data_IF_944732722593
#
_entry.id   IF_944732722593
#
_cell.length_a   1.000
_cell.length_b   1.000
_cell.length_c   1.000
_cell.angle_alpha   90.00
_cell.angle_beta   90.00
_cell.angle_gamma   90.00
#
_symmetry.space_group_name_H-M   'P 1'
#
loop_
_entity.id
_entity.type
_entity.pdbx_description
1 polymer ?
#
# COMPACT_ATOMS: atom_id res chain seq x y z
N UNK A 1 30.27 8.22 21.08
CA UNK A 1 29.87 8.34 19.30
C UNK A 1 28.87 8.19 18.54
N UNK A 2 27.75 8.79 18.50
CA UNK A 2 26.58 7.85 17.67
C UNK A 2 27.15 8.48 16.20
N UNK A 3 27.91 7.22 15.15
CA UNK A 3 27.89 6.97 13.80
C UNK A 3 25.86 7.87 13.40
N UNK A 4 26.11 8.51 13.50
CA UNK A 4 25.06 9.32 12.18
C UNK A 4 24.82 9.00 11.09
N UNK A 5 24.37 7.97 10.44
CA UNK A 5 24.57 8.00 8.73
C UNK A 5 23.25 8.88 8.56
N UNK A 6 24.18 10.36 7.41
CA UNK A 6 23.06 10.66 6.98
C UNK A 6 22.86 10.36 5.84
N UNK A 7 22.16 9.82 5.32
CA UNK A 7 21.51 9.71 4.09
C UNK A 7 21.34 10.82 2.98
N UNK A 8 22.47 11.12 2.48
CA UNK A 8 21.99 12.51 1.59
C UNK A 8 21.29 11.92 0.54
N UNK A 9 19.85 12.22 0.17
CA UNK A 9 19.66 11.92 -1.39
C UNK A 9 20.30 12.64 -2.00
N UNK A 10 21.99 12.04 -2.88
CA UNK A 10 22.33 12.99 -3.92
C UNK A 10 21.65 12.77 -4.83
N UNK A 11 20.83 14.30 -5.72
CA UNK A 11 20.26 13.94 -6.72
C UNK A 11 19.97 12.46 -7.51
N UNK A 12 19.07 12.14 -7.60
CA UNK A 12 18.91 10.62 -8.52
C UNK A 12 19.15 11.32 -9.70
N UNK A 13 20.33 11.38 -10.67
CA UNK A 13 19.91 11.00 -11.58
C UNK A 13 18.98 10.48 -12.41
N UNK A 14 17.37 10.76 -12.57
CA UNK A 14 16.87 10.46 -13.17
C UNK A 14 17.01 10.36 -15.00
N UNK A 15 17.52 9.27 -15.20
CA UNK A 15 17.97 8.88 -16.99
C UNK A 15 16.62 8.75 -17.31
N UNK A 16 15.62 9.40 -18.30
CA UNK A 16 14.49 9.23 -18.73
C UNK A 16 15.12 8.67 -20.06
N UNK A 17 15.60 7.42 -20.13
CA UNK A 17 15.46 6.64 -21.22
C UNK A 17 14.76 6.00 -21.72
N UNK A 18 13.76 5.93 -22.99
CA UNK A 18 12.73 5.20 -23.45
C UNK A 18 13.79 3.94 -23.72
N UNK A 19 13.02 2.49 -22.57
CA UNK A 19 13.69 1.06 -22.75
C UNK A 19 12.10 0.62 -23.94
N UNK A 20 12.89 -0.21 -24.27
CA UNK A 20 12.20 -0.92 -25.46
C UNK A 20 11.06 -1.98 -24.82
N UNK A 21 9.75 -1.97 -24.71
CA UNK A 21 9.02 -2.63 -24.52
C UNK A 21 9.34 -4.14 -23.87
N UNK A 22 10.55 -4.78 -24.32
CA UNK A 22 11.07 -6.45 -24.30
C UNK A 22 11.70 -6.12 -22.93
N UNK A 23 12.07 -5.36 -22.65
CA UNK A 23 13.43 -5.12 -21.75
C UNK A 23 12.24 -4.53 -20.40
N UNK A 24 11.50 -3.48 -20.51
CA UNK A 24 10.58 -2.97 -19.59
C UNK A 24 10.01 -3.92 -18.89
N UNK A 25 9.19 -5.31 -20.04
CA UNK A 25 8.46 -6.31 -19.11
C UNK A 25 9.53 -7.05 -18.11
N UNK A 26 10.77 -7.87 -18.17
CA UNK A 26 11.82 -8.24 -17.07
C UNK A 26 12.04 -7.19 -16.21
N UNK A 27 11.86 -6.04 -16.51
CA UNK A 27 12.30 -4.81 -15.31
C UNK A 27 11.18 -4.77 -14.34
N UNK A 28 9.81 -4.87 -14.84
CA UNK A 28 8.87 -4.53 -14.60
C UNK A 28 8.41 -5.68 -13.29
N UNK A 29 8.99 -6.97 -13.61
CA UNK A 29 8.73 -7.87 -12.61
C UNK A 29 10.10 -7.59 -11.33
N UNK A 30 11.12 -6.99 -11.72
CA UNK A 30 12.00 -6.91 -10.50
C UNK A 30 11.35 -5.42 -9.68
N UNK A 31 10.59 -4.43 -10.74
CA UNK A 31 10.14 -3.63 -9.68
C UNK A 31 9.21 -4.06 -8.49
N UNK A 32 8.08 -4.98 -9.23
CA UNK A 32 7.02 -5.83 -8.44
C UNK A 32 7.75 -6.61 -7.49
N UNK A 33 8.59 -7.53 -7.50
CA UNK A 33 8.94 -7.78 -6.37
C UNK A 33 10.05 -6.68 -5.20
N UNK A 34 10.33 -5.81 -5.57
CA UNK A 34 11.39 -4.81 -4.77
C UNK A 34 10.17 -3.98 -3.91
N UNK A 35 8.81 -3.55 -4.31
CA UNK A 35 7.62 -2.97 -3.69
C UNK A 35 7.15 -4.67 -2.67
N UNK A 36 6.87 -5.28 -3.15
CA UNK A 36 6.32 -6.77 -1.97
C UNK A 36 7.37 -6.83 -1.00
N UNK A 37 8.78 -6.75 -1.53
CA UNK A 37 9.46 -6.57 -0.50
C UNK A 37 9.41 -5.30 0.49
N UNK A 38 9.69 -4.51 -0.06
CA UNK A 38 9.49 -3.05 0.61
C UNK A 38 8.20 -2.86 1.64
N UNK A 39 7.02 -3.38 0.98
CA UNK A 39 5.43 -3.26 1.62
C UNK A 39 5.41 -4.62 2.97
N UNK A 40 6.33 -5.64 2.81
CA UNK A 40 6.16 -6.40 3.87
C UNK A 40 7.50 -6.21 4.68
N UNK A 41 8.55 -5.23 4.34
CA UNK A 41 9.22 -4.79 5.63
C UNK A 41 9.09 -3.46 6.22
N UNK A 42 7.61 -2.48 5.70
CA UNK A 42 7.19 -1.22 6.15
C UNK A 42 5.95 -1.92 7.19
N UNK A 43 5.53 -2.94 6.77
CA UNK A 43 4.02 -3.62 8.20
C UNK A 43 5.18 -4.31 9.07
N UNK A 44 6.01 -4.98 8.64
CA UNK A 44 7.08 -5.52 9.88
C UNK A 44 7.71 -4.39 11.11
N UNK A 45 8.35 -3.59 10.35
CA UNK A 45 8.44 -2.29 10.94
C UNK A 45 7.83 -1.68 11.76
N UNK A 46 6.46 -1.00 10.88
CA UNK A 46 5.65 -0.51 11.86
C UNK A 46 4.86 -1.34 12.95
N UNK A 47 5.00 -2.79 13.00
CA UNK A 47 4.23 -3.42 14.12
C UNK A 47 5.58 -3.89 15.15
N UNK A 48 6.81 -3.30 15.24
CA UNK A 48 7.77 -3.28 15.60
C UNK A 48 8.49 -2.22 16.06
N UNK A 49 8.09 -0.85 15.53
CA UNK A 49 8.70 0.39 16.43
C UNK A 49 7.70 1.05 16.99
N UNK A 50 7.54 2.00 17.83
CA UNK A 50 6.18 2.66 18.17
C UNK A 50 6.48 4.06 17.83
N UNK A 51 7.19 4.32 16.64
CA UNK A 51 7.24 5.45 15.70
C UNK A 51 6.32 5.24 14.81
N UNK A 52 5.37 6.52 14.63
CA UNK A 52 4.51 6.73 13.41
C UNK A 52 5.06 5.52 12.10
N UNK A 53 4.49 5.00 11.80
CA UNK A 53 4.34 4.07 10.93
C UNK A 53 4.45 4.20 9.49
N UNK A 54 4.36 6.04 9.27
CA UNK A 54 4.58 6.26 8.07
C UNK A 54 3.31 6.18 7.12
N UNK A 55 1.92 5.57 7.79
CA UNK A 55 1.45 4.73 7.27
C UNK A 55 -0.13 6.08 6.67
N UNK A 56 0.30 6.18 5.61
CA UNK A 56 -0.75 7.37 4.76
C UNK A 56 -2.24 7.14 4.61
N UNK A 57 -3.46 7.57 5.28
CA UNK A 57 -4.26 6.90 4.23
C UNK A 57 -5.18 8.11 2.93
N UNK A 58 -5.95 8.11 2.80
CA UNK A 58 -6.28 8.73 1.62
C UNK A 58 -6.28 9.98 1.51
N UNK A 59 -6.08 10.63 2.48
CA UNK A 59 -6.04 12.09 2.33
C UNK A 59 -4.13 12.45 2.51
N UNK A 60 -3.22 11.23 3.40
CA UNK A 60 -2.17 11.54 3.20
C UNK A 60 -1.47 11.21 1.97
N UNK A 61 -2.19 10.48 0.76
CA UNK A 61 -1.75 9.77 -0.07
C UNK A 61 -1.92 11.38 -1.31
N UNK A 62 -2.88 11.91 -1.15
CA UNK A 62 -3.29 13.15 -1.64
C UNK A 62 -1.74 13.74 -1.45
N UNK A 63 -1.89 14.23 0.06
CA UNK A 63 -0.90 15.36 0.20
C UNK A 63 0.73 15.13 -0.12
N UNK A 64 1.09 13.67 -0.39
CA UNK A 64 2.25 12.96 -0.86
C UNK A 64 1.82 13.29 -2.30
N UNK A 65 0.87 12.99 -3.04
CA UNK A 65 0.58 13.25 -4.43
C UNK A 65 1.26 14.59 -5.17
N UNK A 66 0.56 15.84 -4.17
CA UNK A 66 1.10 17.29 -4.58
C UNK A 66 2.57 17.10 -4.28
N UNK A 67 3.25 16.71 -3.15
CA UNK A 67 4.43 17.42 -2.68
C UNK A 67 5.36 16.33 -3.88
N UNK A 68 5.09 15.45 -4.30
CA UNK A 68 5.92 14.64 -5.57
C UNK A 68 5.68 15.13 -6.74
N UNK A 69 4.44 15.58 -6.87
CA UNK A 69 4.28 16.73 -8.58
C UNK A 69 5.47 17.74 -8.60
N UNK A 70 4.82 18.45 -7.13
CA UNK A 70 6.20 19.85 -6.68
C UNK A 70 7.03 19.54 -7.17
N UNK A 71 7.49 18.44 -6.48
CA UNK A 71 9.56 18.28 -6.17
C UNK A 71 9.95 17.63 -8.20
N UNK A 72 9.04 16.78 -8.30
CA UNK A 72 9.46 15.84 -9.18
C UNK A 72 8.76 16.46 -10.97
N UNK A 73 7.62 16.73 -10.58
CA UNK A 73 7.23 17.08 -11.73
C UNK A 73 6.10 16.03 -12.16
N UNK A 74 5.39 16.56 -12.97
CA UNK A 74 4.33 15.74 -13.28
C UNK A 74 4.30 14.08 -13.90
N UNK A 75 4.99 14.03 -14.29
CA UNK A 75 5.75 12.63 -14.87
C UNK A 75 5.63 11.74 -13.99
N UNK A 76 6.38 11.91 -12.50
CA UNK A 76 6.26 11.28 -11.37
C UNK A 76 4.85 10.53 -10.46
N UNK A 77 3.65 11.11 -11.60
CA UNK A 77 2.22 10.52 -11.02
C UNK A 77 1.96 9.20 -11.52
N UNK A 78 2.71 8.64 -12.71
CA UNK A 78 2.51 7.64 -13.32
C UNK A 78 2.87 6.44 -12.45
N UNK A 79 4.34 6.58 -11.89
CA UNK A 79 5.05 6.02 -11.21
C UNK A 79 4.12 5.82 -9.96
N UNK A 80 3.80 7.04 -8.94
CA UNK A 80 3.22 6.83 -8.21
C UNK A 80 2.05 6.11 -8.16
N UNK A 81 0.96 6.14 -9.63
CA UNK A 81 -0.23 5.60 -9.42
C UNK A 81 0.21 3.97 -9.80
N UNK A 82 1.32 3.05 -10.45
CA UNK A 82 2.02 2.43 -10.43
C UNK A 82 1.89 1.54 -8.96
N UNK A 83 3.47 2.17 -8.30
CA UNK A 83 3.11 1.82 -7.05
C UNK A 83 1.88 1.50 -5.79
N UNK A 84 0.81 2.01 -5.92
CA UNK A 84 -0.08 2.24 -5.37
C UNK A 84 -1.34 1.19 -5.84
N UNK A 85 -1.28 0.87 -7.27
CA UNK A 85 -2.05 -0.03 -8.07
C UNK A 85 -1.12 -1.24 -7.40
N UNK A 86 0.01 -1.86 -7.85
CA UNK A 86 0.49 -2.84 -7.30
C UNK A 86 0.43 -3.41 -5.83
N UNK A 87 0.53 -1.98 -4.99
CA UNK A 87 -0.13 -1.96 -3.40
C UNK A 87 -1.36 -2.83 -3.45
N UNK A 88 -2.04 -2.03 -3.72
CA UNK A 88 -3.55 -2.21 -3.73
C UNK A 88 -3.91 -3.66 -3.83
N UNK A 89 -3.18 -4.09 -5.27
CA UNK A 89 -3.08 -5.49 -5.50
C UNK A 89 -2.77 -6.67 -4.76
N UNK A 90 -1.88 -6.24 -3.78
CA UNK A 90 -0.86 -7.12 -2.86
C UNK A 90 -2.13 -7.11 -1.65
N UNK A 91 -3.01 -5.76 -1.17
CA UNK A 91 -3.32 -5.85 -0.11
C UNK A 91 -4.73 -6.60 -0.42
N UNK A 92 -5.42 -6.94 -1.65
CA UNK A 92 -6.27 -7.27 -2.15
C UNK A 92 -6.44 -8.94 -2.20
N UNK A 93 -4.94 -9.54 -2.41
CA UNK A 93 -4.86 -10.95 -2.04
C UNK A 93 -4.96 -11.67 -0.29
N UNK A 94 -4.25 -10.35 0.42
CA UNK A 94 -4.94 -10.95 1.67
C UNK A 94 -5.81 -11.44 2.09
N UNK A 95 -5.71 -12.75 3.15
CA UNK A 95 -7.33 -13.16 3.26
C UNK A 95 -7.77 -12.40 4.42
N UNK A 96 -8.43 -11.20 4.42
CA UNK A 96 -9.09 -10.25 4.68
C UNK A 96 -10.48 -10.25 4.08
N UNK A 97 -11.17 -10.26 5.31
CA UNK A 97 -13.15 -9.91 4.86
C UNK A 97 -13.32 -8.84 4.07
N UNK A 98 -14.32 -8.73 3.37
CA UNK A 98 -14.12 -7.51 2.45
C UNK A 98 -13.76 -7.27 1.05
N UNK A 99 -12.22 -8.17 1.12
CA UNK A 99 -11.38 -7.93 -0.15
C UNK A 99 -11.65 -9.54 -0.95
N UNK A 100 -10.67 -9.20 -2.02
CA UNK A 100 -10.86 -10.30 -3.08
C UNK A 100 -10.32 -11.45 -2.29
N UNK A 101 -8.82 -11.48 -1.62
CA UNK A 101 -8.49 -12.58 -0.68
C UNK A 101 -9.68 -13.06 0.29
N UNK A 102 -9.86 -12.36 0.62
CA UNK A 102 -11.02 -13.17 1.68
C UNK A 102 -12.14 -14.20 0.44
N UNK A 103 -12.72 -13.66 -0.59
CA UNK A 103 -13.23 -14.67 -1.20
C UNK A 103 -12.72 -15.75 -1.42
N UNK A 104 -11.45 -15.78 -1.92
CA UNK A 104 -10.64 -16.78 -2.24
C UNK A 104 -10.48 -17.65 -1.09
N UNK A 105 -10.21 -16.91 0.09
CA UNK A 105 -10.08 -17.92 1.54
C UNK A 105 -11.50 -19.04 1.53
N UNK A 106 -12.63 -18.61 1.23
CA UNK A 106 -14.15 -18.95 1.72
C UNK A 106 -14.21 -20.29 -0.09
N UNK A 107 -13.49 -20.02 -0.81
CA UNK A 107 -13.48 -21.13 -1.91
C UNK A 107 -12.51 -21.73 -1.41
N UNK A 108 -11.91 -21.67 -1.30
CA UNK A 108 -9.95 -22.38 -0.54
C UNK A 108 -10.62 -23.18 0.73
N UNK A 109 -11.63 -22.86 1.46
CA UNK A 109 -12.02 -23.73 2.81
C UNK A 109 -13.49 -24.56 2.21
N UNK A 110 -14.16 -24.15 1.40
CA UNK A 110 -15.39 -25.10 0.28
C UNK A 110 -14.71 -26.50 0.31
N UNK A 111 -13.41 -25.91 -0.66
CA UNK A 111 -12.40 -26.90 -1.31
C UNK A 111 -12.05 -28.03 -0.30
N UNK A 112 -11.47 -27.58 0.65
CA UNK A 112 -10.72 -28.88 1.80
C UNK A 112 -12.24 -29.76 2.01
N UNK A 113 -12.93 -28.57 2.56
CA UNK A 113 -14.48 -29.52 3.04
C UNK A 113 -14.94 -30.16 1.80
N UNK A 114 -14.25 -30.78 0.76
CA UNK A 114 -14.87 -31.87 -0.05
C UNK A 114 -16.21 -31.08 -0.88
N UNK A 115 -16.13 -29.54 -0.96
CA UNK A 115 -17.12 -29.21 -1.82
C UNK A 115 -18.62 -28.59 -1.34
N UNK A 116 -18.24 -28.52 0.06
CA UNK A 116 -19.87 -28.49 0.89
C UNK A 116 -19.52 -26.96 1.24
N UNK A 117 -20.43 -26.13 0.34
CA UNK A 117 -20.62 -24.79 0.23
C UNK A 117 -21.08 -24.10 1.78
N UNK A 118 -20.59 -23.19 2.12
CA UNK A 118 -20.77 -22.43 3.25
C UNK A 118 -21.98 -21.32 2.89
N UNK A 119 -22.98 -21.19 3.56
CA UNK A 119 -24.17 -20.32 2.98
C UNK A 119 -23.82 -19.02 3.12
N UNK A 120 -25.00 -18.27 1.63
CA UNK A 120 -24.57 -17.14 1.15
C UNK A 120 -24.47 -16.08 2.43
N UNK A 121 -25.54 -16.45 3.16
CA UNK A 121 -25.92 -15.33 4.61
C UNK A 121 -24.61 -15.38 5.41
N UNK A 122 -24.03 -16.44 5.84
CA UNK A 122 -22.48 -16.29 6.52
C UNK A 122 -21.44 -15.84 5.84
N UNK A 123 -21.11 -16.09 4.98
CA UNK A 123 -20.17 -15.30 3.74
C UNK A 123 -20.39 -13.66 3.56
N UNK A 124 -21.57 -13.48 2.97
CA UNK A 124 -22.24 -11.95 2.91
C UNK A 124 -22.34 -11.62 4.52
N UNK A 125 -22.24 -11.86 5.87
CA UNK A 125 -22.30 -11.20 6.69
C UNK A 125 -20.75 -10.92 6.86
N UNK A 126 -19.64 -11.96 7.02
CA UNK A 126 -18.66 -11.68 7.19
C UNK A 126 -17.59 -10.76 6.32
N UNK A 127 -18.04 -10.88 5.04
CA UNK A 127 -17.70 -9.35 3.97
C UNK A 127 -18.37 -8.33 4.37
N UNK A 128 -19.47 -8.28 4.68
CA UNK A 128 -20.04 -7.07 5.73
C UNK A 128 -19.52 -6.41 6.98
N UNK A 129 -19.12 -7.24 7.57
CA UNK A 129 -18.13 -6.46 8.69
C UNK A 129 -16.75 -6.33 8.25
N UNK A 130 -16.38 -7.13 7.61
CA UNK A 130 -14.66 -6.48 7.30
C UNK A 130 -15.50 -5.28 6.41
N UNK A 131 -15.87 -4.79 5.53
CA UNK A 131 -16.61 -3.93 5.20
C UNK A 131 -16.27 -2.30 5.95
N UNK A 132 -17.29 -2.96 7.05
CA UNK A 132 -17.24 -1.92 8.01
C UNK A 132 -16.47 -1.49 8.83
N UNK A 133 -15.53 -2.49 9.17
CA UNK A 133 -14.23 -2.47 9.80
C UNK A 133 -13.53 -1.75 9.02
N UNK A 134 -13.33 -1.70 7.59
CA UNK A 134 -12.22 -1.26 6.75
C UNK A 134 -12.60 0.58 6.86
N UNK A 135 -14.05 0.27 6.32
CA UNK A 135 -13.94 1.79 5.85
C UNK A 135 -14.15 2.78 7.69
N UNK A 136 -14.41 2.16 8.87
CA UNK A 136 -13.85 2.54 10.30
C UNK A 136 -12.66 3.06 10.23
N UNK A 137 -11.62 2.23 9.75
CA UNK A 137 -10.27 2.19 9.80
C UNK A 137 -10.00 3.23 8.83
N UNK A 138 -10.82 3.85 7.56
CA UNK A 138 -10.60 4.22 6.69
C UNK A 138 -10.48 5.79 7.61
N UNK A 139 -11.55 6.06 7.69
CA UNK A 139 -11.93 6.66 8.96
C UNK A 139 -10.98 7.37 9.98
N UNK A 140 -10.63 6.37 10.58
CA UNK A 140 -9.28 6.57 11.54
C UNK A 140 -8.51 7.04 11.20
N UNK A 141 -7.41 6.86 10.00
CA UNK A 141 -6.41 7.08 9.59
C UNK A 141 -6.46 8.24 9.28
N UNK A 142 -7.72 8.58 8.19
CA UNK A 142 -7.99 10.10 7.84
C UNK A 142 -7.93 11.13 8.67
N UNK A 143 -8.93 10.50 10.31
CA UNK A 143 -8.82 11.70 11.10
C UNK A 143 -6.92 11.92 11.37
N UNK A 144 -6.26 11.21 11.87
CA UNK A 144 -4.84 11.34 11.93
C UNK A 144 -4.39 12.18 10.65
N UNK A 145 -4.57 11.96 9.59
CA UNK A 145 -3.39 12.29 8.50
C UNK A 145 -4.00 14.00 8.68
N UNK A 146 -5.74 14.45 9.45
CA UNK A 146 -5.97 16.02 9.45
C UNK A 146 -5.15 16.03 10.37
N UNK A 147 -4.93 15.76 11.53
CA UNK A 147 -4.41 16.53 12.06
C UNK A 147 -2.57 16.77 12.36
N UNK A 148 -2.12 15.44 11.42
CA UNK A 148 -0.94 15.52 11.24
C UNK A 148 -0.25 17.20 10.24
N UNK A 149 -1.30 17.07 9.02
CA UNK A 149 -1.37 18.27 8.19
C UNK A 149 -1.40 19.51 9.26
N UNK A 150 -2.64 19.67 10.13
CA UNK A 150 -2.96 20.92 10.92
C UNK A 150 -2.00 21.31 11.78
N UNK A 151 -1.28 20.16 12.03
CA UNK A 151 0.51 20.63 12.87
C UNK A 151 1.71 20.47 12.12
N UNK A 152 1.15 20.60 10.94
CA UNK A 152 2.38 20.83 10.40
C UNK A 152 3.72 20.19 9.76
N UNK A 153 3.17 18.56 9.73
CA UNK A 153 4.09 17.62 9.19
C UNK A 153 3.80 17.01 8.28
N UNK A 154 4.59 16.58 7.14
CA UNK A 154 3.99 15.92 5.98
C UNK A 154 4.68 14.65 6.25
N UNK A 155 3.61 13.61 5.48
CA UNK A 155 4.04 12.13 5.52
C UNK A 155 6.02 11.75 5.13
N UNK A 156 6.30 12.37 4.09
CA UNK A 156 8.09 12.11 3.66
C UNK A 156 8.68 13.07 4.70
N UNK A 157 8.93 14.06 5.39
CA UNK A 157 9.75 14.74 6.68
C UNK A 157 9.33 13.97 7.66
#
# INVERSE_FOLDING_TARGET
>A
GAIGVSIVLTNPVVRSGTEPIWRALPMSFGTIKDILMFTKDGISQGLSTRQNPGIAGPIGIAQVTGEVVDELGFSWIFQLAALLSVSLGVVNILPIPALDGGRLLFIGIEWIRGGKRISPKHEGLVHMMGFVFLIGLIIAISYFDVLRILNGDSVLR
#
